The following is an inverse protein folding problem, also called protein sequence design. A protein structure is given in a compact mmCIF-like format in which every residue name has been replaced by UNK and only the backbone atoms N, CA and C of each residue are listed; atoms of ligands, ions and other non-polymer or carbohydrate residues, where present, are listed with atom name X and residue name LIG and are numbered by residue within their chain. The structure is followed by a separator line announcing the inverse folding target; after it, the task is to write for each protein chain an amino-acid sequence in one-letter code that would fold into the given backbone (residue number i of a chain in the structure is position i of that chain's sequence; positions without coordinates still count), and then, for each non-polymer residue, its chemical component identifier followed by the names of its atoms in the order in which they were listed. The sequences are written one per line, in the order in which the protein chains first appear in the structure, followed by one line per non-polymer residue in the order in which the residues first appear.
data_IF_594089248401
#
_entry.id   IF_594089248401
#
_cell.length_a   1.000
_cell.length_b   1.000
_cell.length_c   1.000
_cell.angle_alpha   90.00
_cell.angle_beta   90.00
_cell.angle_gamma   90.00
#
_symmetry.space_group_name_H-M   'P 1'
#
loop_
_entity.id
_entity.type
_entity.pdbx_description
1 polymer ?
#
# COMPACT_ATOMS: atom_id res chain seq x y z
N UNK A 1 9.94 2.36 15.40
CA UNK A 1 9.90 3.64 15.67
C UNK A 1 10.03 4.90 15.08
N UNK A 2 8.94 5.63 14.69
CA UNK A 2 9.41 6.77 13.73
C UNK A 2 10.06 8.18 14.49
N UNK A 3 10.46 8.93 13.54
CA UNK A 3 11.16 9.96 13.97
C UNK A 3 10.94 10.64 14.95
N UNK A 4 9.73 10.79 15.52
CA UNK A 4 8.74 11.76 16.21
C UNK A 4 8.69 10.75 17.77
N UNK A 5 9.35 9.54 17.62
CA UNK A 5 9.49 8.45 18.65
C UNK A 5 7.59 7.94 18.94
N UNK A 6 6.93 8.38 17.90
CA UNK A 6 5.34 7.48 18.03
C UNK A 6 5.55 6.39 17.18
N UNK A 7 4.79 5.14 17.38
CA UNK A 7 5.15 3.85 17.13
C UNK A 7 4.39 3.45 15.79
N UNK A 8 4.53 3.18 14.54
CA UNK A 8 3.99 2.86 13.76
C UNK A 8 3.38 1.81 13.44
N UNK A 9 2.33 1.32 13.60
CA UNK A 9 1.92 -0.70 13.46
C UNK A 9 1.97 -0.58 11.37
N UNK A 10 2.58 -0.88 10.86
CA UNK A 10 2.43 -1.04 9.48
C UNK A 10 0.95 -2.35 9.23
N UNK A 11 0.82 -3.37 9.94
CA UNK A 11 -0.33 -3.90 9.72
C UNK A 11 -1.21 -3.38 9.94
N UNK A 12 -1.69 -2.46 10.85
CA UNK A 12 -2.90 -1.91 10.79
C UNK A 12 -3.10 -1.01 9.99
N UNK A 13 -2.49 -0.07 9.18
CA UNK A 13 -2.54 0.99 8.25
C UNK A 13 -2.77 -0.60 6.76
N UNK A 14 -2.34 -1.31 6.63
CA UNK A 14 -2.74 -2.30 5.62
C UNK A 14 -3.87 -3.04 5.80
N UNK A 15 -4.39 -3.25 6.66
CA UNK A 15 -5.78 -3.78 7.02
C UNK A 15 -6.77 -2.70 6.40
N UNK A 16 -6.60 -1.22 6.48
CA UNK A 16 -7.44 -0.45 6.30
C UNK A 16 -6.95 0.09 4.74
N UNK A 17 -5.76 -0.20 4.03
CA UNK A 17 -5.76 -0.17 3.15
C UNK A 17 -6.26 -1.38 2.36
N UNK A 18 -6.37 -1.94 3.16
CA UNK A 18 -6.82 -3.41 1.56
C UNK A 18 -8.69 -3.60 1.71
N UNK A 19 -9.11 -2.46 2.67
CA UNK A 19 -10.51 -2.21 2.88
C UNK A 19 -10.93 -1.63 1.91
N UNK A 20 -9.72 -0.76 0.70
CA UNK A 20 -10.26 0.48 -0.23
C UNK A 20 -10.34 -0.32 -1.43
N UNK A 21 -10.90 0.25 -2.18
CA UNK A 21 -11.67 -0.16 -3.63
C UNK A 21 -10.02 -0.88 -4.77
N UNK A 22 -9.85 -1.93 -4.87
CA UNK A 22 -9.55 -2.27 -6.19
C UNK A 22 -7.95 -2.52 -5.15
N UNK A 23 -8.49 -3.19 -4.23
CA UNK A 23 -6.66 -3.13 -3.42
C UNK A 23 -7.28 -4.55 -2.84
N UNK A 24 -5.78 -5.64 -3.85
CA UNK A 24 -6.58 -7.21 -3.99
C UNK A 24 -4.72 -6.91 -2.43
N UNK A 25 -3.95 -6.44 -2.47
CA UNK A 25 -3.09 -6.68 -1.52
C UNK A 25 -2.00 -5.44 -1.09
N UNK A 26 -1.68 -5.70 -0.26
CA UNK A 26 -1.23 -4.25 0.24
C UNK A 26 -0.06 -4.54 1.08
N UNK A 27 1.51 -3.61 0.97
CA UNK A 27 2.46 -3.99 2.39
C UNK A 27 2.94 -2.31 1.96
N UNK A 28 2.88 -1.64 3.81
CA UNK A 28 3.29 -0.42 4.04
C UNK A 28 4.89 -0.58 4.48
N UNK A 29 5.67 0.26 3.54
CA UNK A 29 7.44 0.27 4.12
C UNK A 29 7.47 1.28 4.37
N UNK A 30 9.08 1.31 5.19
CA UNK A 30 9.21 2.52 5.37
C UNK A 30 10.83 3.25 4.56
N UNK A 31 10.42 3.79 3.82
CA UNK A 31 11.92 4.36 2.75
C UNK A 31 12.20 5.80 3.40
N UNK A 32 13.41 5.97 3.08
CA UNK A 32 13.99 6.99 3.38
C UNK A 32 12.99 8.17 4.68
N UNK A 33 12.64 7.21 5.89
CA UNK A 33 11.91 8.12 7.06
C UNK A 33 10.22 8.38 6.48
N UNK A 34 10.18 8.03 5.21
CA UNK A 34 8.78 7.94 4.80
C UNK A 34 7.95 6.40 4.77
N UNK A 35 6.98 6.97 4.90
CA UNK A 35 5.98 5.46 4.47
C UNK A 35 5.59 5.37 2.95
N UNK A 36 5.57 4.54 2.58
CA UNK A 36 5.30 4.21 1.35
C UNK A 36 4.01 3.25 1.53
N UNK A 37 3.33 3.30 0.49
CA UNK A 37 2.57 1.90 0.32
C UNK A 37 2.42 1.14 -1.42
N UNK A 38 2.98 0.05 -1.01
CA UNK A 38 2.82 -0.64 -1.79
C UNK A 38 1.62 -1.56 -2.46
N UNK A 39 1.55 -1.82 -3.45
CA UNK A 39 -0.25 -2.23 -3.93
C UNK A 39 -0.09 -2.83 -4.81
N UNK A 40 -1.10 -4.15 -4.96
CA UNK A 40 -1.18 -5.32 -6.02
C UNK A 40 -3.10 -4.91 -6.41
N UNK A 41 -3.11 -4.08 -7.69
CA UNK A 41 -4.30 -3.72 -7.29
C UNK A 41 -5.13 -4.79 -8.36
N UNK A 42 -6.43 -5.08 -8.12
CA UNK A 42 -7.27 -6.04 -8.34
C UNK A 42 -7.56 -5.86 -9.84
N UNK A 43 -6.46 -6.08 -11.03
CA UNK A 43 -6.99 -5.69 -12.18
C UNK A 43 -8.20 -6.36 -12.67
N UNK A 44 -8.10 -8.09 -12.47
CA UNK A 44 -9.42 -8.36 -13.58
C UNK A 44 -10.62 -8.07 -12.80
N UNK A 45 -10.72 -7.15 -11.08
CA UNK A 45 -12.21 -6.57 -11.13
C UNK A 45 -12.18 -5.42 -11.89
N UNK A 46 -11.31 -4.60 -12.26
CA UNK A 46 -11.43 -3.35 -12.30
C UNK A 46 -11.01 -3.22 -13.96
N UNK A 47 -10.65 -4.26 -14.60
CA UNK A 47 -10.72 -4.45 -15.70
C UNK A 47 -12.00 -4.64 -16.25
N UNK A 48 -12.73 -5.79 -15.73
CA UNK A 48 -14.11 -6.10 -15.72
C UNK A 48 -15.44 -4.79 -15.70
N UNK A 49 -14.99 -3.63 -15.00
CA UNK A 49 -15.49 -2.44 -14.67
C UNK A 49 -15.29 -1.12 -15.67
N UNK A 50 -14.19 -1.71 -16.80
CA UNK A 50 -14.34 -1.10 -17.71
C UNK A 50 -12.95 -0.20 -17.31
N UNK A 51 -12.29 -0.43 -16.85
CA UNK A 51 -11.17 0.55 -15.66
C UNK A 51 -9.94 0.16 -16.62
N UNK A 52 -8.94 1.76 -17.14
CA UNK A 52 -7.42 1.18 -17.77
C UNK A 52 -6.64 1.37 -16.55
N UNK A 53 -5.11 1.10 -16.66
CA UNK A 53 -4.16 1.50 -15.97
C UNK A 53 -4.10 2.47 -15.64
N UNK A 54 -4.89 3.81 -16.13
CA UNK A 54 -4.44 5.13 -15.90
C UNK A 54 -5.58 5.40 -14.82
N UNK A 55 -6.80 4.46 -15.08
CA UNK A 55 -7.86 5.31 -14.06
C UNK A 55 -7.25 4.12 -12.55
N UNK A 56 -6.89 3.31 -12.62
CA UNK A 56 -6.27 1.88 -11.46
C UNK A 56 -5.37 3.14 -10.68
N UNK A 57 -4.06 3.70 -11.25
CA UNK A 57 -3.14 5.39 -10.53
C UNK A 57 -3.95 5.93 -9.80
N UNK A 58 -4.86 6.52 -10.94
CA UNK A 58 -5.87 7.77 -9.88
C UNK A 58 -6.54 6.80 -8.91
N UNK A 59 -7.36 5.91 -8.85
CA UNK A 59 -8.11 5.40 -7.81
C UNK A 59 -7.11 5.18 -6.44
N UNK A 60 -5.47 4.27 -6.54
CA UNK A 60 -4.85 4.47 -5.62
C UNK A 60 -4.21 5.64 -5.08
N UNK A 61 -4.08 6.77 -6.22
CA UNK A 61 -3.98 8.13 -5.46
C UNK A 61 -5.34 8.29 -4.24
N UNK A 62 -6.37 8.69 -5.08
CA UNK A 62 -7.76 8.58 -4.14
C UNK A 62 -7.65 7.37 -2.65
N UNK A 63 -7.34 6.76 -3.10
CA UNK A 63 -7.16 5.45 -2.08
C UNK A 63 -5.83 6.07 -1.01
N UNK A 64 -4.93 6.34 -1.54
CA UNK A 64 -3.94 6.99 -0.61
C UNK A 64 -4.50 8.57 0.43
N UNK A 65 -5.26 9.27 -0.17
CA UNK A 65 -5.66 10.56 0.07
C UNK A 65 -7.13 9.91 1.40
N UNK A 66 -7.36 9.33 0.91
CA UNK A 66 -8.86 8.75 2.05
C UNK A 66 -7.81 8.12 3.29
N UNK A 67 -7.40 7.34 2.86
CA UNK A 67 -6.65 6.73 4.33
C UNK A 67 -5.93 8.08 4.81
N UNK A 68 -5.02 8.48 4.57
CA UNK A 68 -4.37 9.57 4.83
C UNK A 68 -5.23 10.23 5.91
N UNK A 69 -6.57 10.55 5.45
CA UNK A 69 -7.35 11.08 6.04
C UNK A 69 -7.81 10.83 7.69
N UNK A 70 -7.50 9.47 7.91
CA UNK A 70 -8.05 8.23 9.03
C UNK A 70 -6.80 8.36 9.41
N UNK A 71 -5.54 9.01 8.89
CA UNK A 71 -4.22 8.25 9.81
C UNK A 71 -4.11 9.60 10.46
N UNK A 72 -3.09 9.44 11.82
CA UNK A 72 -2.23 10.71 12.12
C UNK A 72 -0.77 11.10 10.94
N UNK A 73 -1.09 12.35 11.65
CA UNK A 73 0.60 12.96 10.80
C UNK A 73 1.73 12.19 10.84
N UNK A 74 2.13 11.30 11.40
CA UNK A 74 3.20 10.47 11.76
C UNK A 74 3.31 9.28 10.95
N UNK A 75 2.21 8.62 10.61
CA UNK A 75 1.59 7.36 10.24
C UNK A 75 1.14 7.40 8.57
N UNK A 76 0.83 8.92 7.62
CA UNK A 76 0.88 8.94 6.75
C UNK A 76 1.65 8.85 5.68
N UNK A 77 0.58 8.05 4.59
CA UNK A 77 1.14 7.77 3.60
C UNK A 77 1.86 8.87 2.62
N UNK A 78 3.78 8.46 1.87
CA UNK A 78 3.95 9.75 1.08
C UNK A 78 3.49 9.52 0.05
N UNK A 79 3.63 8.10 -0.53
CA UNK A 79 3.17 7.68 -1.88
C UNK A 79 2.85 6.20 -1.95
N UNK A 80 1.72 5.64 -3.37
CA UNK A 80 1.89 4.71 -3.41
C UNK A 80 2.41 4.31 -4.91
N UNK A 81 2.93 3.00 -4.53
CA UNK A 81 3.59 2.00 -5.62
C UNK A 81 2.40 1.38 -6.33
N UNK A 82 2.25 0.97 -7.83
CA UNK A 82 1.72 -0.21 -8.10
C UNK A 82 2.26 -0.88 -8.44
N UNK A 83 1.86 -2.57 -8.28
CA UNK A 83 3.03 -3.63 -8.90
C UNK A 83 1.85 -4.02 -9.88
N UNK A 84 2.35 -4.65 -10.65
CA UNK A 84 1.90 -5.26 -11.85
C UNK A 84 1.37 -7.23 -11.15
N UNK A 85 2.20 -7.32 -10.32
CA UNK A 85 1.62 -9.05 -9.90
C UNK A 85 1.59 -9.29 -8.12
N UNK A 86 1.40 -10.05 -7.95
CA UNK A 86 0.95 -10.04 -6.37
C UNK A 86 2.46 -10.36 -5.93
N UNK A 87 2.83 -10.24 -4.95
CA UNK A 87 3.57 -10.18 -3.73
C UNK A 87 4.20 -11.45 -3.64
N UNK A 88 5.39 -11.73 -3.54
CA UNK A 88 6.06 -13.29 -2.78
C UNK A 88 5.55 -13.03 -1.59
N UNK A 89 4.98 -14.37 -1.08
CA UNK A 89 4.49 -14.84 -0.24
C UNK A 89 4.91 -15.98 0.56
N UNK A 90 5.09 -16.00 1.82
CA UNK A 90 5.71 -17.70 2.35
C UNK A 90 4.70 -18.22 2.35
N UNK A 91 5.07 -19.59 2.37
CA UNK A 91 4.30 -20.82 2.54
C UNK A 91 2.43 -20.45 3.62
N UNK A 92 2.71 -19.69 4.31
CA UNK A 92 2.03 -19.56 5.76
C UNK A 92 1.31 -17.95 4.98
N UNK A 93 1.45 -17.35 3.22
CA UNK A 93 0.31 -16.72 2.79
C UNK A 93 0.85 -15.67 3.23
N UNK A 94 1.66 -15.59 3.99
CA UNK A 94 2.31 -13.86 4.62
C UNK A 94 3.41 -13.11 3.75
N UNK A 95 3.24 -11.97 3.17
CA UNK A 95 3.75 -11.29 2.24
C UNK A 95 5.12 -11.07 2.88
N UNK A 96 5.96 -11.54 1.69
CA UNK A 96 7.46 -11.46 2.39
C UNK A 96 7.73 -9.53 2.65
N UNK A 97 7.58 -9.22 3.44
CA UNK A 97 8.05 -7.83 3.71
C UNK A 97 9.62 -7.23 3.49
N UNK A 98 10.31 -8.57 3.58
CA UNK A 98 11.71 -7.94 3.31
C UNK A 98 12.25 -7.74 2.34
N UNK A 99 11.51 -8.28 1.39
CA UNK A 99 12.28 -8.07 0.17
C UNK A 99 11.65 -6.73 -0.63
N UNK A 100 10.88 -6.19 0.17
CA UNK A 100 10.31 -5.00 -0.64
C UNK A 100 10.91 -3.36 0.56
N UNK A 101 10.95 -3.62 1.53
CA UNK A 101 11.45 -2.81 2.63
C UNK A 101 12.79 -2.20 2.33
N UNK A 102 13.27 -3.42 1.56
CA UNK A 102 15.16 -2.96 1.33
C UNK A 102 14.60 -2.30 -0.50
N UNK A 103 13.87 -2.63 -1.15
CA UNK A 103 14.30 -1.79 -2.17
C UNK A 103 14.08 -0.22 -2.15
N UNK A 104 15.42 0.28 -2.61
CA UNK A 104 15.57 1.46 -2.80
C UNK A 104 15.27 1.77 -4.03
N UNK A 105 14.44 2.96 -3.77
CA UNK A 105 13.81 2.98 -5.17
C UNK A 105 14.08 4.60 -5.54
#
# INVERSE_FOLDING_TARGET
LSASGQNIYPEEIEDKLNNLPYVAESIIVQQNEKLVGLVYPDFDDAFAHGLKNEDIEQIMEENRVALNDTLPAYSQISKMKIYPEEFEKTPKKSIKRYLYQEAKG
#
